data_IF_250808673903
#
_entry.id   IF_250808673903
#
_cell.length_a   1.000
_cell.length_b   1.000
_cell.length_c   1.000
_cell.angle_alpha   90.00
_cell.angle_beta   90.00
_cell.angle_gamma   90.00
#
_symmetry.space_group_name_H-M   'P 1'
#
loop_
_entity.id
_entity.type
_entity.pdbx_description
1 polymer ?
#
# COMPACT_ATOMS: atom_id res chain seq x y z
N UNK A 1 -24.95 -1.38 11.69
CA UNK A 1 -23.09 -0.82 11.37
C UNK A 1 -23.49 -0.37 9.78
N UNK A 2 -21.99 0.86 10.09
CA UNK A 2 -22.30 1.02 8.82
C UNK A 2 -21.25 0.38 8.09
N UNK A 3 -20.03 0.93 6.86
CA UNK A 3 -20.08 -0.09 6.33
C UNK A 3 -18.29 -0.39 6.88
N UNK A 4 -17.80 -1.66 6.80
CA UNK A 4 -16.64 -2.16 6.79
C UNK A 4 -15.65 -2.13 5.71
N UNK A 5 -14.13 -1.29 5.70
CA UNK A 5 -13.42 -1.14 5.01
C UNK A 5 -12.09 -1.91 5.00
N UNK A 6 -11.29 -3.20 4.60
CA UNK A 6 -10.24 -3.54 4.40
C UNK A 6 -9.02 -2.45 3.91
N UNK A 7 -7.65 -2.15 4.90
CA UNK A 7 -6.85 -1.60 4.07
C UNK A 7 -5.88 -1.95 4.37
N UNK A 8 -4.80 -2.19 3.50
CA UNK A 8 -3.47 -2.38 3.79
C UNK A 8 -2.51 -1.65 3.43
N UNK A 9 -1.31 -1.99 4.12
CA UNK A 9 -0.45 -1.08 4.42
C UNK A 9 0.40 -1.20 3.42
N UNK A 10 1.38 0.01 2.91
CA UNK A 10 2.42 -0.24 2.08
C UNK A 10 4.01 -0.61 2.56
N UNK A 11 4.42 -0.42 1.45
CA UNK A 11 6.08 -0.66 1.99
C UNK A 11 6.76 0.45 3.06
N UNK A 12 7.63 -0.03 4.17
CA UNK A 12 7.85 0.51 5.32
C UNK A 12 7.60 -0.21 6.73
N UNK A 13 6.69 -1.20 6.36
CA UNK A 13 5.90 -1.62 7.88
C UNK A 13 6.27 -2.94 7.85
N UNK A 14 7.30 -3.53 6.92
CA UNK A 14 7.60 -4.69 7.23
C UNK A 14 8.87 -4.87 8.13
N UNK A 15 8.88 -6.01 8.32
CA UNK A 15 10.10 -6.58 9.94
C UNK A 15 10.30 -7.61 9.86
N UNK A 16 11.13 -8.33 10.13
CA UNK A 16 11.55 -9.95 10.73
C UNK A 16 10.49 -10.72 11.61
N UNK A 17 9.99 -11.61 11.21
CA UNK A 17 9.02 -12.29 11.73
C UNK A 17 7.60 -11.81 11.62
N UNK A 18 6.98 -11.19 10.41
CA UNK A 18 5.86 -11.02 10.25
C UNK A 18 5.21 -11.87 9.52
N UNK A 19 4.11 -12.18 10.19
CA UNK A 19 3.04 -13.04 10.02
C UNK A 19 3.56 -14.13 9.93
N UNK A 20 4.57 -14.30 11.07
CA UNK A 20 4.93 -15.92 11.24
C UNK A 20 3.72 -16.42 11.80
N UNK A 21 3.01 -16.05 13.25
CA UNK A 21 2.15 -16.62 14.03
C UNK A 21 1.26 -17.38 12.90
N UNK A 22 1.02 -16.61 12.28
CA UNK A 22 -0.18 -16.40 10.93
C UNK A 22 0.24 -18.26 10.27
N UNK A 23 1.45 -17.94 10.04
CA UNK A 23 2.01 -19.42 9.16
C UNK A 23 1.71 -20.44 9.96
N UNK A 24 2.13 -20.52 11.31
CA UNK A 24 2.43 -21.68 12.23
C UNK A 24 1.00 -22.29 12.75
N UNK A 25 -0.19 -21.14 12.86
CA UNK A 25 -1.16 -21.90 13.70
C UNK A 25 -2.17 -22.24 12.95
N UNK A 26 -2.60 -21.31 11.55
CA UNK A 26 -3.49 -20.69 10.48
C UNK A 26 -3.00 -21.72 9.62
N UNK A 27 -4.00 -22.83 8.94
CA UNK A 27 -3.94 -23.87 7.74
C UNK A 27 -3.86 -22.82 6.59
N UNK A 28 -4.57 -22.04 6.65
CA UNK A 28 -4.94 -21.34 5.57
C UNK A 28 -4.34 -20.41 5.02
N UNK A 29 -3.64 -19.70 6.07
CA UNK A 29 -2.22 -18.77 5.94
C UNK A 29 -1.32 -19.49 5.28
N UNK A 30 -0.74 -20.75 5.92
CA UNK A 30 0.15 -21.23 5.31
C UNK A 30 0.01 -21.98 3.87
N UNK A 31 -1.41 -22.32 3.71
CA UNK A 31 -1.26 -22.32 2.34
C UNK A 31 -0.57 -21.31 1.28
N UNK A 32 -1.17 -19.86 1.93
CA UNK A 32 -0.94 -18.84 0.86
C UNK A 32 0.72 -18.38 0.93
N UNK A 33 1.64 -18.62 2.09
CA UNK A 33 2.96 -18.83 2.25
C UNK A 33 3.54 -20.12 0.98
N UNK A 34 2.66 -20.99 1.03
CA UNK A 34 3.43 -21.79 -0.19
C UNK A 34 3.04 -21.47 -1.67
N UNK A 35 1.98 -20.85 -1.59
CA UNK A 35 1.12 -20.37 -3.26
C UNK A 35 2.45 -19.38 -3.65
N UNK A 36 2.72 -18.55 -2.44
CA UNK A 36 3.91 -17.36 -2.98
C UNK A 36 4.81 -17.68 -3.15
N UNK A 37 5.65 -18.78 -2.45
CA UNK A 37 6.61 -19.62 -2.48
C UNK A 37 6.99 -20.28 -3.95
N UNK A 38 6.13 -21.18 -4.33
CA UNK A 38 5.84 -21.99 -5.62
C UNK A 38 5.84 -20.62 -6.93
N UNK A 39 5.18 -19.58 -6.58
CA UNK A 39 4.92 -18.47 -8.05
C UNK A 39 5.92 -17.92 -8.06
N UNK A 40 7.14 -17.65 -6.91
CA UNK A 40 7.52 -16.58 -7.12
C UNK A 40 8.91 -17.25 -6.93
N UNK A 41 9.49 -18.20 -6.75
CA UNK A 41 10.34 -18.90 -6.69
C UNK A 41 11.43 -19.04 -5.81
N UNK A 42 10.73 -18.41 -4.48
CA UNK A 42 11.41 -17.70 -3.40
C UNK A 42 11.08 -18.30 -1.57
N UNK A 43 12.37 -18.88 -0.83
CA UNK A 43 11.63 -18.72 0.12
C UNK A 43 10.69 -17.57 1.14
N UNK A 44 9.11 -17.72 0.77
CA UNK A 44 8.77 -16.72 1.45
C UNK A 44 8.84 -16.64 3.20
N UNK A 45 8.53 -18.01 3.58
CA UNK A 45 8.42 -18.16 4.92
C UNK A 45 10.45 -17.59 5.85
N UNK A 46 10.98 -18.37 4.74
CA UNK A 46 12.41 -17.68 5.22
C UNK A 46 13.08 -16.51 5.16
N UNK A 47 12.03 -15.54 3.90
CA UNK A 47 12.48 -14.21 3.70
C UNK A 47 11.80 -13.44 5.07
N UNK A 48 10.64 -13.51 5.20
CA UNK A 48 9.74 -13.04 6.36
C UNK A 48 10.09 -13.26 7.66
N UNK A 49 10.79 -14.73 8.35
CA UNK A 49 10.61 -14.97 9.32
C UNK A 49 11.85 -14.94 9.66
N UNK A 50 13.12 -15.29 9.13
CA UNK A 50 14.07 -15.39 9.29
C UNK A 50 15.13 -14.19 9.03
N UNK A 51 16.09 -13.90 9.97
CA UNK A 51 16.90 -12.54 9.87
C UNK A 51 17.73 -12.62 8.73
N UNK A 52 17.91 -11.71 7.88
CA UNK A 52 18.60 -11.69 6.19
C UNK A 52 18.40 -9.95 6.10
N UNK A 53 19.37 -9.57 4.86
CA UNK A 53 19.36 -8.39 4.31
C UNK A 53 18.34 -8.36 3.30
N UNK A 54 18.00 -8.91 3.08
CA UNK A 54 16.91 -9.00 1.86
C UNK A 54 15.45 -7.94 1.84
N UNK A 55 14.92 -8.47 3.54
CA UNK A 55 13.65 -7.77 3.37
C UNK A 55 13.11 -6.00 3.22
N UNK A 56 14.58 -5.19 3.15
CA UNK A 56 14.50 -4.21 3.04
C UNK A 56 14.96 -3.84 1.62
N UNK A 57 15.19 -4.88 0.83
CA UNK A 57 15.41 -4.43 -0.52
C UNK A 57 14.05 -4.50 -1.35
N UNK A 58 13.42 -3.30 -2.54
CA UNK A 58 12.39 -3.41 -2.87
C UNK A 58 11.59 -4.52 -3.60
N UNK A 59 12.07 -5.37 -4.21
CA UNK A 59 11.87 -6.36 -4.99
C UNK A 59 11.43 -7.30 -3.29
N UNK A 60 12.37 -7.45 -2.82
CA UNK A 60 11.54 -8.76 -1.57
C UNK A 60 10.81 -8.29 -0.55
N UNK A 61 10.65 -6.90 -0.48
CA UNK A 61 9.79 -6.33 0.66
C UNK A 61 8.59 -6.41 -0.03
N UNK A 62 8.32 -5.64 -1.19
CA UNK A 62 7.02 -5.66 -1.76
C UNK A 62 6.46 -7.40 -1.68
N UNK A 63 7.06 -8.20 -2.03
CA UNK A 63 6.68 -9.71 -2.30
C UNK A 63 6.33 -9.55 -0.63
N UNK A 64 7.68 -10.13 0.54
CA UNK A 64 7.09 -10.35 1.83
C UNK A 64 6.03 -9.98 2.49
N UNK A 65 5.94 -8.63 2.38
CA UNK A 65 4.29 -7.75 2.33
C UNK A 65 3.41 -8.67 1.94
N UNK A 66 2.94 -8.47 0.95
CA UNK A 66 1.62 -9.23 0.11
C UNK A 66 1.81 -9.94 0.97
N UNK A 67 3.12 -11.18 0.71
CA UNK A 67 2.57 -12.26 1.14
C UNK A 67 1.84 -12.27 2.50
N UNK A 68 2.28 -12.02 3.26
CA UNK A 68 1.68 -11.54 4.89
C UNK A 68 0.16 -11.00 5.17
N UNK A 69 -0.13 -10.02 4.29
CA UNK A 69 -1.35 -9.76 4.26
C UNK A 69 -2.25 -10.16 3.79
N UNK A 70 -1.86 -11.11 2.69
CA UNK A 70 -3.05 -12.29 2.02
C UNK A 70 -2.76 -13.26 2.83
N UNK A 71 -2.18 -13.68 3.99
CA UNK A 71 -2.36 -14.71 4.84
C UNK A 71 -3.29 -14.58 5.88
N UNK A 72 -3.01 -12.82 6.30
CA UNK A 72 -4.17 -12.40 7.23
C UNK A 72 -5.36 -12.59 6.50
N UNK A 73 -5.28 -12.10 5.74
CA UNK A 73 -6.63 -11.60 4.46
C UNK A 73 -7.47 -12.87 5.01
N UNK A 74 -6.72 -14.20 4.34
CA UNK A 74 -7.23 -15.48 4.12
C UNK A 74 -7.74 -15.81 5.33
N UNK A 75 -7.16 -15.79 6.46
CA UNK A 75 -7.32 -16.14 7.78
C UNK A 75 -8.90 -15.18 8.53
N UNK A 76 -9.10 -13.90 7.73
CA UNK A 76 -10.10 -13.09 8.38
C UNK A 76 -11.27 -13.77 7.78
N UNK A 77 -10.73 -13.82 6.18
CA UNK A 77 -12.12 -14.49 5.38
C UNK A 77 -12.85 -15.92 5.59
N UNK A 78 -11.38 -16.80 6.84
CA UNK A 78 -12.30 -17.81 6.72
C UNK A 78 -13.07 -17.38 8.08
N UNK A 79 -12.96 -17.13 8.72
CA UNK A 79 -13.51 -16.33 9.86
C UNK A 79 -15.24 -15.47 9.25
N UNK A 80 -15.46 -15.83 7.99
CA UNK A 80 -16.92 -15.06 7.53
C UNK A 80 -16.76 -13.78 7.60
N UNK A 81 -15.70 -12.85 8.08
CA UNK A 81 -15.66 -11.48 8.21
C UNK A 81 -15.88 -11.17 6.54
N UNK A 82 -16.31 -9.95 5.85
CA UNK A 82 -16.58 -9.54 4.49
C UNK A 82 -15.76 -7.93 4.91
N UNK A 83 -15.70 -7.02 4.06
CA UNK A 83 -15.56 -6.06 3.71
C UNK A 83 -16.55 -5.44 2.95
N UNK A 84 -17.16 -4.47 2.54
CA UNK A 84 -18.08 -3.86 1.53
C UNK A 84 -17.19 -2.55 0.42
N UNK A 85 -15.79 -2.47 1.09
CA UNK A 85 -14.74 -1.39 0.16
C UNK A 85 -13.88 -2.24 0.68
N UNK A 86 -12.40 -2.07 -0.07
CA UNK A 86 -11.11 -1.92 0.31
C UNK A 86 -10.26 -0.77 -0.45
N UNK A 87 -9.18 -0.90 0.12
CA UNK A 87 -8.42 0.18 -0.62
C UNK A 87 -6.61 -0.70 0.30
N UNK A 88 -5.87 0.26 -0.41
CA UNK A 88 -4.39 0.21 0.46
C UNK A 88 -3.75 1.04 -0.22
N UNK A 89 -2.48 1.26 0.81
CA UNK A 89 -1.24 2.35 0.29
C UNK A 89 -0.26 1.54 -0.54
N UNK A 90 -0.32 2.22 -2.24
CA UNK A 90 0.79 2.28 -3.15
C UNK A 90 0.77 0.13 -3.19
N UNK A 91 1.59 -0.40 -2.48
CA UNK A 91 1.98 -2.42 -2.59
C UNK A 91 0.39 -2.60 -2.25
N UNK A 92 0.11 -1.60 -0.77
CA UNK A 92 -1.24 -2.58 -0.29
C UNK A 92 -2.37 -2.49 -1.28
N UNK A 93 -2.52 -1.94 -2.06
CA UNK A 93 -3.61 -1.91 -3.25
C UNK A 93 -3.44 -3.12 -3.96
N UNK A 94 -3.06 -3.91 -4.25
CA UNK A 94 -3.00 -5.93 -4.65
C UNK A 94 -3.35 -6.24 -3.33
N UNK A 95 -3.70 -5.83 -1.95
CA UNK A 95 -4.46 -6.45 -1.13
C UNK A 95 -5.77 -6.08 -1.17
N UNK A 96 -6.13 -4.93 -1.70
CA UNK A 96 -7.56 -4.31 -2.04
C UNK A 96 -7.78 -5.43 -3.30
N UNK A 97 -7.18 -5.52 -3.97
CA UNK A 97 -7.34 -6.06 -5.08
C UNK A 97 -7.98 -7.78 -5.22
N UNK A 98 -7.17 -8.61 -4.19
CA UNK A 98 -7.19 -9.71 -3.77
C UNK A 98 -8.98 -9.96 -3.05
N UNK A 99 -9.23 -8.42 -1.83
CA UNK A 99 -10.25 -8.26 -1.10
C UNK A 99 -11.31 -8.50 -2.26
N UNK A 100 -11.45 -7.60 -3.08
CA UNK A 100 -12.36 -7.85 -4.21
C UNK A 100 -12.39 -8.96 -5.26
N UNK A 101 -11.08 -9.96 -5.04
CA UNK A 101 -11.60 -11.11 -6.07
C UNK A 101 -11.32 -10.61 -7.61
N UNK A 102 -10.43 -9.78 -7.77
CA UNK A 102 -10.71 -9.30 -9.28
C UNK A 102 -9.08 -9.81 -10.06
N UNK A 103 -8.41 -10.41 -9.03
CA UNK A 103 -7.26 -11.30 -9.23
C UNK A 103 -7.27 -12.40 -8.97
N UNK A 104 -6.61 -14.03 -9.64
CA UNK A 104 -6.42 -14.78 -8.70
C UNK A 104 -5.05 -14.38 -7.58
N UNK A 105 -4.84 -15.40 -6.59
CA UNK A 105 -3.77 -15.12 -5.50
C UNK A 105 -1.99 -15.08 -6.51
N UNK A 106 -2.31 -16.43 -7.23
CA UNK A 106 -0.77 -16.64 -8.36
C UNK A 106 -0.84 -15.27 -8.95
N UNK A 107 -1.89 -14.88 -9.77
CA UNK A 107 -1.46 -13.39 -10.45
C UNK A 107 -0.84 -12.56 -9.58
N UNK A 108 -1.55 -12.06 -8.61
CA UNK A 108 -1.07 -11.19 -7.72
C UNK A 108 -0.13 -11.36 -6.99
N UNK A 109 0.75 -12.25 -6.94
CA UNK A 109 1.97 -12.68 -6.48
C UNK A 109 2.98 -12.13 -7.73
N UNK A 110 2.63 -12.82 -8.83
CA UNK A 110 3.63 -12.72 -9.95
C UNK A 110 3.51 -11.44 -10.15
N UNK A 111 2.44 -10.41 -10.06
CA UNK A 111 2.53 -9.47 -10.47
C UNK A 111 3.56 -8.13 -9.67
N UNK A 112 3.29 -8.53 -8.59
CA UNK A 112 3.45 -7.64 -7.23
C UNK A 112 5.41 -8.03 -7.19
N UNK A 113 5.22 -9.58 -7.36
CA UNK A 113 6.84 -9.82 -8.04
C UNK A 113 7.70 -9.09 -8.60
N UNK A 114 6.98 -9.01 -9.88
CA UNK A 114 7.54 -8.41 -11.01
C UNK A 114 7.22 -6.56 -10.64
N UNK A 115 6.47 -6.10 -10.05
CA UNK A 115 6.49 -4.84 -9.80
C UNK A 115 7.46 -4.30 -8.89
N UNK A 116 7.82 -5.68 -7.69
CA UNK A 116 9.36 -4.98 -6.85
C UNK A 116 10.37 -4.93 -7.71
N UNK A 117 10.78 -5.68 -8.75
CA UNK A 117 11.62 -6.01 -9.49
C UNK A 117 12.10 -4.15 -10.51
N UNK A 118 10.29 -4.39 -11.08
CA UNK A 118 11.08 -3.00 -11.85
C UNK A 118 10.76 -1.66 -11.07
N UNK A 119 10.63 -1.43 -10.55
CA UNK A 119 10.78 -0.25 -9.22
C UNK A 119 12.25 -0.33 -8.45
N UNK A 120 12.52 -1.72 -8.26
CA UNK A 120 13.89 -1.49 -7.47
C UNK A 120 14.79 -1.09 -8.65
N UNK A 121 15.23 -1.50 -9.85
CA UNK A 121 15.71 -1.44 -11.05
C UNK A 121 15.31 -0.11 -11.70
N UNK A 122 14.66 0.75 -11.46
CA UNK A 122 14.19 1.49 -12.23
C UNK A 122 15.23 3.15 -12.65
N UNK A 123 15.39 3.72 -10.88
CA UNK A 123 16.60 4.57 -10.91
C UNK A 123 17.29 4.09 -9.58
N UNK A 124 18.12 3.37 -10.24
CA UNK A 124 19.29 3.34 -8.45
C UNK A 124 20.02 4.09 -8.67
N UNK A 125 20.37 5.33 -8.99
CA UNK A 125 20.71 6.34 -8.48
C UNK A 125 20.23 8.12 -8.76
N UNK A 126 20.14 9.35 -7.80
CA UNK A 126 19.87 10.18 -8.46
C UNK A 126 18.10 10.27 -7.91
N UNK A 127 17.94 9.42 -7.67
CA UNK A 127 16.28 9.79 -7.28
C UNK A 127 16.37 9.93 -5.36
N UNK A 128 15.14 10.86 -5.02
CA UNK A 128 15.32 11.07 -3.41
C UNK A 128 13.85 11.08 -3.62
N UNK A 129 12.98 10.78 -1.84
CA UNK A 129 11.99 10.83 -1.32
C UNK A 129 12.23 11.73 -0.28
N UNK A 130 11.40 12.81 0.22
CA UNK A 130 11.33 13.50 1.85
C UNK A 130 9.98 13.60 1.88
N UNK A 131 9.57 13.23 3.99
CA UNK A 131 8.33 13.71 4.66
C UNK A 131 8.41 14.67 4.49
N UNK A 132 7.06 15.54 4.33
CA UNK A 132 6.98 16.68 5.05
C UNK A 132 5.94 16.89 6.06
N UNK A 133 6.59 17.64 7.10
CA UNK A 133 5.19 17.44 8.28
C UNK A 133 4.89 18.70 8.45
N UNK A 134 3.42 19.44 9.00
CA UNK A 134 3.08 20.38 8.94
C UNK A 134 2.69 21.23 8.55
N UNK A 135 2.84 20.50 7.16
CA UNK A 135 2.41 21.69 5.91
C UNK A 135 0.85 20.94 5.00
N UNK A 136 0.40 22.31 4.78
CA UNK A 136 -0.92 21.36 3.35
C UNK A 136 -0.21 20.96 2.10
N UNK A 137 -1.24 20.02 1.93
CA UNK A 137 -0.98 18.96 0.19
C UNK A 137 -0.82 19.93 -1.22
N UNK A 138 -1.70 20.70 -0.96
CA UNK A 138 -1.87 21.65 -1.99
C UNK A 138 -0.92 22.78 -2.08
N UNK A 139 -0.27 23.35 -0.80
CA UNK A 139 0.57 24.42 -0.67
C UNK A 139 2.09 23.54 -1.46
N UNK A 140 2.16 22.41 -0.70
CA UNK A 140 3.39 21.55 -1.03
C UNK A 140 3.34 20.87 -2.87
N UNK A 141 2.50 21.12 -3.18
CA UNK A 141 1.93 20.30 -4.51
C UNK A 141 2.80 21.60 -5.21
N UNK A 142 2.07 23.12 -4.72
CA UNK A 142 2.51 24.15 -5.94
C UNK A 142 3.74 24.47 -5.61
N UNK A 143 4.68 24.24 -4.78
CA UNK A 143 6.15 24.85 -4.61
C UNK A 143 6.69 23.61 -4.89
N UNK A 144 6.02 22.10 -5.17
CA UNK A 144 7.21 20.83 -5.90
C UNK A 144 6.76 21.72 -7.37
N UNK A 145 5.81 22.19 -8.00
CA UNK A 145 5.69 22.62 -9.52
C UNK A 145 6.25 23.63 -9.73
N UNK A 146 6.90 24.53 -8.93
CA UNK A 146 7.54 26.22 -9.28
C UNK A 146 8.73 25.47 -8.91
N UNK A 147 9.29 24.82 -8.73
CA UNK A 147 10.74 23.84 -8.17
C UNK A 147 11.36 23.02 -9.55
N UNK A 148 12.11 23.66 -10.10
CA UNK A 148 13.12 22.90 -11.69
C UNK A 148 13.81 21.71 -11.09
N UNK A 149 13.53 21.30 -12.61
CA UNK A 149 13.40 19.55 -12.56
C UNK A 149 12.51 18.37 -12.09
N UNK A 150 12.74 17.37 -11.77
CA UNK A 150 11.65 16.27 -11.61
C UNK A 150 11.45 16.22 -10.10
N UNK A 151 10.30 16.86 -9.40
CA UNK A 151 9.78 17.13 -8.08
C UNK A 151 8.63 16.93 -7.97
N UNK A 152 7.75 16.17 -7.47
CA UNK A 152 6.42 16.17 -7.05
C UNK A 152 5.67 15.40 -5.82
N UNK A 153 4.44 15.02 -5.39
CA UNK A 153 3.96 15.02 -4.67
C UNK A 153 3.98 13.42 -4.69
N UNK A 154 4.71 12.42 -3.78
CA UNK A 154 4.63 10.84 -4.02
C UNK A 154 3.70 10.31 -2.95
N UNK A 155 3.23 10.91 -1.99
CA UNK A 155 2.05 10.38 -1.46
C UNK A 155 0.99 11.20 0.02
N UNK A 156 0.18 11.69 -0.60
CA UNK A 156 -1.03 12.16 0.37
C UNK A 156 -1.35 11.44 1.43
N UNK A 157 -0.71 11.08 2.98
CA UNK A 157 -0.79 10.37 3.84
C UNK A 157 -1.93 10.68 4.57
N UNK A 158 -1.54 11.96 5.06
CA UNK A 158 -2.59 12.44 6.31
C UNK A 158 -2.75 14.03 6.33
N UNK A 159 -3.76 14.45 6.90
CA UNK A 159 -3.37 16.27 6.81
C UNK A 159 -2.26 16.37 7.70
N UNK A 160 -1.35 17.30 7.23
CA UNK A 160 0.07 17.75 7.66
C UNK A 160 1.14 16.62 7.78
N UNK A 161 0.99 15.30 6.76
CA UNK A 161 1.77 14.49 6.30
C UNK A 161 2.08 14.02 5.15
N UNK A 162 2.85 14.29 4.20
CA UNK A 162 3.06 14.35 3.28
C UNK A 162 4.16 13.86 2.74
N UNK A 163 4.61 12.96 1.57
CA UNK A 163 6.04 12.99 0.64
C UNK A 163 6.08 13.57 -0.89
N UNK A 164 7.42 14.12 -0.88
CA UNK A 164 7.50 14.62 -2.13
C UNK A 164 8.96 13.06 -2.50
N UNK A 165 8.74 13.07 -3.67
CA UNK A 165 9.49 12.69 -4.65
C UNK A 165 10.00 13.18 -5.62
N UNK A 166 11.58 12.47 -6.43
CA UNK A 166 11.64 12.88 -7.83
C UNK A 166 13.39 12.53 -7.74
N UNK A 167 14.20 13.71 -8.67
CA UNK A 167 15.78 13.83 -8.51
C UNK A 167 16.01 14.30 -6.91
N UNK A 168 17.02 14.58 -6.76
CA UNK A 168 17.67 14.22 -5.80
C UNK A 168 17.79 15.46 -5.79
N UNK A 169 18.56 16.57 -6.25
CA UNK A 169 18.77 17.71 -6.31
C UNK A 169 17.38 18.67 -6.40
N UNK A 170 16.52 18.37 -7.46
CA UNK A 170 14.80 19.06 -7.00
C UNK A 170 14.26 18.46 -6.06
N UNK A 171 14.46 17.45 -5.34
CA UNK A 171 13.98 17.33 -3.87
C UNK A 171 14.21 18.16 -2.81
N UNK A 172 15.90 18.29 -3.22
CA UNK A 172 16.56 18.94 -1.64
C UNK A 172 15.63 20.51 -2.24
N UNK A 173 15.86 21.17 -3.62
CA UNK A 173 15.95 22.30 -3.58
C UNK A 173 14.34 22.75 -2.58
N UNK A 174 13.63 21.82 -3.67
CA UNK A 174 12.19 21.95 -2.59
C UNK A 174 11.74 21.97 -1.57
N UNK A 175 12.44 21.31 -0.64
CA UNK A 175 12.54 20.78 0.57
C UNK A 175 12.86 21.98 1.54
N UNK A 176 14.31 22.85 0.89
CA UNK A 176 14.40 24.11 1.66
C UNK A 176 13.45 25.15 1.28
N UNK A 177 12.67 24.97 0.32
CA UNK A 177 12.00 25.76 -0.37
C UNK A 177 10.66 25.76 0.88
N UNK A 178 9.87 24.38 1.21
CA UNK A 178 8.96 24.59 1.75
C UNK A 178 8.99 24.53 3.59
N UNK A 179 10.71 24.36 3.95
CA UNK A 179 10.68 24.73 5.09
C UNK A 179 10.83 26.19 5.39
N UNK A 180 11.45 27.07 4.33
CA UNK A 180 10.91 28.57 4.15
C UNK A 180 9.31 28.82 4.33
N UNK A 181 8.84 28.28 3.69
CA UNK A 181 7.61 28.30 3.78
C UNK A 181 6.34 28.33 4.38
N UNK A 182 7.31 27.38 6.06
CA UNK A 182 6.74 27.23 7.35
C UNK A 182 6.28 25.50 7.49
N UNK A 183 6.78 24.83 6.81
CA UNK A 183 6.91 22.92 6.83
C UNK A 183 7.62 23.22 8.24
N UNK A 184 6.83 22.53 9.31
CA UNK A 184 8.28 22.18 10.55
C UNK A 184 9.24 21.22 10.23
N UNK A 185 9.13 19.98 9.69
CA UNK A 185 10.50 19.26 8.99
C UNK A 185 9.91 18.77 7.42
N UNK A 186 11.47 18.68 6.72
CA UNK A 186 11.23 17.67 6.10
C UNK A 186 12.57 17.04 6.22
N UNK A 187 12.23 15.49 6.05
CA UNK A 187 12.82 14.54 6.79
C UNK A 187 13.07 13.48 5.55
N UNK A 188 14.49 13.31 4.87
CA UNK A 188 14.92 12.48 4.41
C UNK A 188 14.65 10.90 4.51
N UNK A 189 13.94 10.02 3.46
CA UNK A 189 13.16 8.67 3.77
C UNK A 189 14.42 8.07 3.43
N UNK A 190 15.10 6.92 3.87
CA UNK A 190 15.98 5.99 2.91
C UNK A 190 14.74 5.05 2.47
N UNK A 191 15.16 5.15 1.26
CA UNK A 191 14.42 4.34 -0.03
C UNK A 191 15.35 4.18 -1.39
N UNK A 192 14.67 2.98 -1.75
CA UNK A 192 15.64 2.58 -3.11
C UNK A 192 15.63 3.32 -4.21
N UNK A 193 14.49 4.09 -4.27
CA UNK A 193 14.52 5.28 -5.45
C UNK A 193 13.51 6.58 -4.98
N UNK A 194 12.83 6.78 -6.08
CA UNK A 194 12.15 7.52 -6.19
C UNK A 194 10.45 7.80 -5.95
N UNK A 195 9.68 6.60 -5.72
CA UNK A 195 9.09 6.06 -6.15
C UNK A 195 7.53 7.01 -5.89
N UNK A 196 6.84 7.01 -7.27
CA UNK A 196 5.54 7.56 -7.28
C UNK A 196 5.80 9.04 -8.01
N UNK A 197 7.07 8.91 -9.05
CA UNK A 197 7.39 10.01 -9.56
C UNK A 197 7.44 10.10 -10.77
N UNK A 198 7.22 10.80 -12.12
CA UNK A 198 7.60 11.01 -13.32
C UNK A 198 9.31 9.60 -13.96
N UNK A 199 9.88 9.54 -12.78
CA UNK A 199 11.09 8.89 -13.25
C UNK A 199 10.63 7.39 -13.22
N UNK A 200 9.70 7.02 -12.42
CA UNK A 200 9.27 5.66 -12.47
C UNK A 200 8.73 5.12 -13.52
N UNK A 201 8.11 5.94 -14.81
CA UNK A 201 7.12 6.05 -15.55
C UNK A 201 7.47 4.64 -16.84
N UNK A 202 8.65 4.62 -16.70
CA UNK A 202 9.16 3.21 -17.86
C UNK A 202 8.93 1.78 -16.96
N UNK A 203 9.19 1.84 -15.78
CA UNK A 203 8.52 1.05 -15.10
C UNK A 203 7.29 0.24 -14.59
N UNK A 204 6.39 1.84 -14.77
CA UNK A 204 4.90 1.74 -15.00
C UNK A 204 4.54 1.23 -16.32
N UNK A 205 4.87 1.89 -17.27
CA UNK A 205 4.79 0.75 -18.66
C UNK A 205 5.22 -0.23 -18.97
N UNK A 206 5.84 -1.07 -18.64
CA UNK A 206 6.52 -2.95 -18.34
C UNK A 206 5.51 -3.42 -17.24
N UNK A 207 5.48 -2.71 -16.50
CA UNK A 207 4.31 -3.60 -15.52
C UNK A 207 2.83 -3.84 -15.91
N UNK A 208 2.69 -2.50 -17.11
CA UNK A 208 1.80 -2.65 -17.57
C UNK A 208 1.77 -4.51 -18.66
N UNK A 209 2.47 -4.09 -19.44
CA UNK A 209 3.10 -5.31 -20.38
C UNK A 209 2.51 -6.87 -19.51
N UNK A 210 3.57 -6.76 -17.97
CA UNK A 210 3.18 -7.76 -17.50
C UNK A 210 1.63 -7.77 -16.78
N UNK A 211 0.80 -6.86 -16.73
CA UNK A 211 -0.44 -6.93 -16.68
C UNK A 211 -1.52 -7.44 -17.59
N UNK A 212 -0.79 -7.04 -18.70
CA UNK A 212 -1.90 -7.82 -20.10
C UNK A 212 -2.08 -9.36 -20.21
N UNK A 213 -0.94 -10.23 -19.17
CA UNK A 213 -1.09 -11.50 -19.55
C UNK A 213 -1.70 -12.25 -17.95
N UNK A 214 -2.59 -11.26 -17.63
CA UNK A 214 -3.51 -11.27 -16.15
C UNK A 214 -4.71 -11.37 -16.64
N UNK A 215 -5.22 -12.26 -16.41
CA UNK A 215 -6.62 -12.94 -16.34
C UNK A 215 -7.75 -11.82 -15.35
N UNK A 216 -8.51 -11.02 -15.66
CA UNK A 216 -8.71 -10.03 -14.42
C UNK A 216 -10.78 -10.78 -14.25
N UNK A 217 -11.08 -10.99 -13.39
CA UNK A 217 -12.63 -11.31 -13.07
C UNK A 217 -13.69 -10.46 -12.48
N UNK A 218 -14.65 -10.23 -12.76
CA UNK A 218 -16.00 -9.83 -12.06
C UNK A 218 -15.88 -9.51 -11.04
N UNK A 219 -16.25 -8.64 -10.08
CA UNK A 219 -16.26 -8.47 -8.69
C UNK A 219 -17.15 -7.71 -8.21
N UNK A 220 -17.75 -8.51 -6.78
CA UNK A 220 -18.69 -7.34 -6.29
C UNK A 220 -18.51 -6.26 -5.15
N UNK A 221 -17.35 -6.37 -4.66
CA UNK A 221 -16.74 -5.58 -3.76
C UNK A 221 -15.72 -4.10 -4.41
N UNK A 222 -16.05 -3.60 -4.21
CA UNK A 222 -15.35 -2.27 -4.84
C UNK A 222 -14.15 -2.10 -4.27
N UNK A 223 -13.32 -1.41 -4.73
CA UNK A 223 -11.81 -1.14 -3.97
C UNK A 223 -11.54 0.75 -4.36
N UNK A 224 -10.50 1.22 -3.86
CA UNK A 224 -10.34 2.94 -4.31
C UNK A 224 -8.92 2.67 -4.74
N UNK A 225 -8.64 3.28 -5.49
CA UNK A 225 -7.69 3.34 -6.24
C UNK A 225 -6.57 4.51 -5.66
N UNK A 226 -5.53 4.33 -6.00
CA UNK A 226 -4.36 5.23 -5.21
C UNK A 226 -4.23 6.36 -6.57
N UNK A 227 -4.68 6.28 -7.27
CA UNK A 227 -4.55 6.77 -8.88
C UNK A 227 -5.84 8.06 -8.65
N UNK A 228 -6.92 7.93 -8.64
CA UNK A 228 -7.90 9.24 -8.36
C UNK A 228 -8.69 9.16 -7.29
N UNK A 229 -8.31 8.19 -6.23
CA UNK A 229 -9.10 8.26 -4.96
C UNK A 229 -10.73 8.02 -5.27
N UNK A 230 -11.12 6.85 -6.58
CA UNK A 230 -12.28 6.93 -7.05
C UNK A 230 -12.31 5.58 -6.64
N UNK A 231 -13.74 4.68 -6.59
CA UNK A 231 -14.05 3.21 -6.63
C UNK A 231 -13.68 2.96 -8.33
N UNK A 232 -12.92 1.54 -8.14
CA UNK A 232 -12.68 0.99 -9.58
C UNK A 232 -14.04 -0.21 -9.16
N UNK A 233 -15.09 -0.27 -9.51
CA UNK A 233 -16.29 -1.43 -10.02
C UNK A 233 -16.29 -2.40 -11.41
N UNK A 234 -14.96 -1.41 -12.21
CA UNK A 234 -14.64 -2.32 -13.25
C UNK A 234 -13.71 -2.98 -13.91
N UNK A 235 -13.23 -3.85 -14.28
CA UNK A 235 -12.26 -5.24 -14.24
C UNK A 235 -11.44 -4.02 -15.48
N UNK A 236 -12.15 -4.11 -16.02
CA UNK A 236 -11.61 -3.59 -17.62
C UNK A 236 -9.91 -1.96 -16.71
N UNK A 237 -10.48 -0.99 -15.83
CA UNK A 237 -10.45 -0.44 -15.43
C UNK A 237 -8.79 -0.49 -14.46
N UNK A 238 -8.82 -1.65 -14.31
CA UNK A 238 -7.61 -2.09 -13.47
C UNK A 238 -5.93 -2.60 -14.03
N UNK A 239 -5.71 -2.64 -15.07
CA UNK A 239 -4.63 -2.74 -15.72
C UNK A 239 -3.71 -1.60 -16.02
N UNK A 240 -4.30 -0.19 -16.26
CA UNK A 240 -4.42 0.84 -16.78
C UNK A 240 -3.94 1.49 -15.32
N UNK A 241 -4.69 1.60 -14.61
CA UNK A 241 -4.91 2.24 -13.39
C UNK A 241 -3.55 1.63 -12.43
N UNK A 242 -3.03 0.56 -12.34
CA UNK A 242 -2.01 -0.06 -11.59
C UNK A 242 -0.51 0.30 -12.09
N UNK A 243 -0.58 0.18 -13.60
CA UNK A 243 0.29 0.86 -14.23
C UNK A 243 0.79 2.19 -13.76
N UNK A 244 -0.34 3.14 -13.98
CA UNK A 244 -0.05 4.41 -13.74
C UNK A 244 0.57 4.54 -12.16
N UNK A 245 0.18 3.89 -11.27
CA UNK A 245 0.29 4.08 -10.24
C UNK A 245 1.20 4.16 -9.77
N UNK A 246 2.20 3.13 -10.33
CA UNK A 246 3.76 3.13 -10.02
C UNK A 246 4.47 4.40 -10.50
N UNK A 247 4.05 5.56 -11.08
CA UNK A 247 4.49 6.64 -11.48
C UNK A 247 3.61 7.82 -11.06
N UNK A 248 2.61 7.55 -10.34
CA UNK A 248 1.14 8.36 -9.86
C UNK A 248 1.54 9.03 -8.39
N UNK A 249 0.61 9.78 -7.84
CA UNK A 249 1.12 10.20 -6.49
C UNK A 249 0.07 9.23 -5.77
N UNK A 250 0.11 8.73 -4.96
CA UNK A 250 -0.99 7.59 -4.09
C UNK A 250 -1.93 9.17 -3.04
N UNK A 251 -2.84 8.92 -3.49
CA UNK A 251 -3.94 9.99 -3.21
C UNK A 251 -4.71 9.02 -1.63
N UNK A 252 -4.15 8.93 -0.71
CA UNK A 252 -4.59 8.04 0.49
C UNK A 252 -5.36 8.74 1.29
N UNK A 253 -4.90 9.98 1.97
CA UNK A 253 -6.20 10.51 2.68
C UNK A 253 -7.35 10.92 1.82
N UNK A 254 -7.55 11.29 0.48
CA UNK A 254 -8.48 11.51 -0.64
C UNK A 254 -9.45 9.72 -0.39
N UNK A 255 -8.63 9.23 -0.48
CA UNK A 255 -9.09 7.54 -1.03
C UNK A 255 -10.15 7.18 0.82
N UNK A 256 -9.50 7.91 1.64
CA UNK A 256 -9.68 7.39 2.87
C UNK A 256 -11.30 8.27 3.40
N UNK A 257 -10.70 9.63 2.77
CA UNK A 257 -12.21 10.42 3.20
C UNK A 257 -13.26 10.18 1.86
N UNK A 258 -12.88 10.03 0.94
CA UNK A 258 -13.93 9.27 -0.27
C UNK A 258 -14.77 8.03 0.64
N UNK A 259 -14.17 7.02 1.34
CA UNK A 259 -14.94 6.03 1.96
C UNK A 259 -15.62 6.51 3.06
N UNK A 260 -15.29 7.19 4.00
CA UNK A 260 -15.85 7.97 4.98
C UNK A 260 -17.24 8.70 4.64
N UNK A 261 -16.80 9.68 3.31
CA UNK A 261 -17.90 10.19 2.52
C UNK A 261 -19.60 9.13 2.35
N UNK A 262 -18.92 7.96 1.72
CA UNK A 262 -20.18 7.05 1.66
C UNK A 262 -20.68 6.06 2.56
N UNK A 263 -20.15 6.37 3.68
CA UNK A 263 -20.86 5.61 4.79
C UNK A 263 -19.82 4.42 5.41
N UNK A 264 -18.78 4.57 5.07
CA UNK A 264 -17.33 3.79 6.01
C UNK A 264 -17.11 4.31 7.67
N UNK A 265 -17.65 3.74 8.01
CA UNK A 265 -17.44 3.87 9.69
C UNK A 265 -16.13 3.32 10.40
N UNK A 266 -16.12 1.78 9.80
CA UNK A 266 -15.26 1.13 10.26
C UNK A 266 -13.83 0.40 9.27
N UNK A 267 -12.68 0.49 9.63
CA UNK A 267 -11.82 0.49 8.65
C UNK A 267 -10.84 -1.01 9.47
N UNK A 268 -10.70 -1.72 8.84
CA UNK A 268 -9.67 -2.95 9.50
C UNK A 268 -8.40 -2.92 8.75
N UNK A 269 -6.99 -2.40 9.65
CA UNK A 269 -5.68 -2.72 8.79
C UNK A 269 -5.13 -3.99 8.70
N UNK A 270 -5.12 -4.50 7.49
CA UNK A 270 -4.60 -6.15 7.71
C UNK A 270 -3.03 -5.91 7.21
N UNK A 271 -2.47 -6.54 7.85
CA UNK A 271 -1.08 -6.04 7.84
C UNK A 271 0.08 -5.99 9.05
N UNK A 272 1.60 -5.73 8.30
CA UNK A 272 2.02 -5.38 9.54
C UNK A 272 1.91 -4.18 9.87
N UNK A 273 2.50 -3.70 11.50
CA UNK A 273 2.34 -2.80 12.10
C UNK A 273 1.03 -1.84 11.86
N UNK A 274 0.55 -0.13 12.02
CA UNK A 274 -0.46 0.46 12.55
C UNK A 274 -0.50 1.61 11.72
N UNK A 275 0.20 1.39 10.64
CA UNK A 275 0.60 3.00 10.06
C UNK A 275 -0.21 3.50 9.66
N UNK A 276 -1.35 2.70 8.82
CA UNK A 276 -2.89 3.40 8.01
C UNK A 276 -3.59 3.46 9.45
N UNK A 277 -4.37 2.65 10.33
CA UNK A 277 -4.78 3.34 11.44
C UNK A 277 -4.10 4.79 12.39
N UNK A 278 -2.94 4.50 12.12
CA UNK A 278 -2.66 6.23 12.66
C UNK A 278 -2.91 7.32 11.59
N UNK A 279 -2.63 6.96 10.64
CA UNK A 279 -3.17 7.86 9.38
C UNK A 279 -4.81 8.57 9.73
N UNK A 280 -5.63 7.12 9.82
CA UNK A 280 -6.76 7.43 10.22
C UNK A 280 -7.44 8.60 11.27
N UNK A 281 -6.75 7.86 12.21
CA UNK A 281 -6.58 8.84 13.53
C UNK A 281 -6.86 10.60 13.06
N UNK A 282 -5.80 10.79 12.30
CA UNK A 282 -5.45 12.19 11.90
C UNK A 282 -6.56 12.78 10.54
N UNK A 283 -6.79 11.47 9.91
CA UNK A 283 -8.07 11.89 8.96
C UNK A 283 -9.43 12.39 9.28
N UNK A 284 -9.63 11.72 10.26
CA UNK A 284 -10.99 11.55 10.78
C UNK A 284 -10.90 10.74 12.34
N UNK A 285 -11.40 11.31 13.58
CA UNK A 285 -11.48 10.71 14.44
C UNK A 285 -12.44 10.00 14.93
N UNK A 286 -13.86 10.07 13.83
CA UNK A 286 -15.14 9.89 14.19
C UNK A 286 -15.68 8.52 13.89
N UNK A 287 -14.33 8.19 13.20
CA UNK A 287 -14.56 6.18 12.81
C UNK A 287 -13.66 5.62 13.49
N UNK A 288 -13.43 4.49 13.33
CA UNK A 288 -12.96 3.30 14.36
C UNK A 288 -11.88 2.78 13.20
N UNK A 289 -10.94 2.54 13.90
CA UNK A 289 -9.38 1.86 13.25
C UNK A 289 -9.66 0.68 13.96
N UNK A 290 -9.35 -0.18 13.55
CA UNK A 290 -8.90 -1.76 13.67
C UNK A 290 -7.67 -2.67 12.90
N UNK A 291 -7.04 -2.77 13.77
CA UNK A 291 -5.86 -3.77 13.05
C UNK A 291 -5.71 -5.22 13.29
N UNK A 292 -5.13 -5.95 12.16
CA UNK A 292 -4.68 -7.20 12.57
C UNK A 292 -3.18 -7.44 11.96
N UNK A 293 -2.58 -7.88 12.64
CA UNK A 293 -0.95 -8.17 12.52
C UNK A 293 -0.41 -9.56 13.40
N UNK A 294 -1.49 -9.69 14.55
CA UNK A 294 -1.24 -10.88 15.07
C UNK A 294 -2.72 -11.73 15.17
N UNK A 295 -2.45 -13.02 15.69
CA UNK A 295 -3.73 -14.03 15.64
C UNK A 295 -4.57 -13.31 16.73
N UNK A 296 -4.05 -12.95 18.06
CA UNK A 296 -4.82 -12.18 19.00
C UNK A 296 -5.61 -11.43 18.28
N UNK A 297 -5.11 -10.48 17.13
CA UNK A 297 -5.85 -9.03 16.87
C UNK A 297 -6.86 -9.98 15.83
N UNK A 298 -6.60 -11.01 15.21
CA UNK A 298 -7.67 -11.38 14.65
C UNK A 298 -9.12 -11.93 15.52
N UNK A 299 -8.40 -12.63 16.59
CA UNK A 299 -9.78 -13.07 17.64
C UNK A 299 -10.65 -11.78 18.06
N UNK A 300 -9.75 -10.90 18.74
CA UNK A 300 -10.29 -9.50 18.89
C UNK A 300 -11.50 -9.15 18.30
N UNK A 301 -10.36 -8.95 16.93
CA UNK A 301 -11.14 -8.11 16.13
C UNK A 301 -12.85 -8.51 15.47
N UNK A 302 -12.53 -10.15 15.28
CA UNK A 302 -13.70 -11.18 14.77
C UNK A 302 -14.85 -10.89 15.87
N UNK A 303 -14.29 -11.08 17.49
CA UNK A 303 -15.36 -11.05 18.41
C UNK A 303 -15.81 -9.85 18.65
N UNK A 304 -15.35 -8.33 18.51
CA UNK A 304 -16.02 -7.04 18.33
C UNK A 304 -17.03 -6.89 17.35
N UNK A 305 -16.64 -7.70 16.10
CA UNK A 305 -17.70 -7.56 14.96
C UNK A 305 -18.81 -8.20 15.32
N UNK A 306 -18.51 -9.39 16.15
CA UNK A 306 -19.85 -10.52 16.15
C UNK A 306 -20.48 -9.85 17.78
N UNK A 307 -20.33 -9.19 18.40
CA UNK A 307 -20.87 -8.29 19.40
C UNK A 307 -22.02 -6.88 19.21
N UNK A 308 -21.15 -6.59 17.35
CA UNK A 308 -22.06 -5.66 16.77
C UNK A 308 -23.26 -5.71 16.24
N UNK A 309 -23.34 -6.90 15.41
CA UNK A 309 -24.44 -7.74 15.15
C UNK A 309 -25.64 -8.05 15.70
#
# INVERSE_FOLDING_TARGET
MGKLAFVFPGQGAQYVGMGKEFYEQISVSRKVYTIASEVTGLNLPGLCFEKNEQIDITEYTQIAMLTTEAAILAALQEKGVKADVAAGLSLGEYGAILTAGAMSLEDVFRVVRQRGILMQEAVPTGGAMYAVLGMDGEKIAKICDKTEGIVSVANYNCPGQIVITGEEGAVAVAAEKLKEAGARRCIPLNVSGPFHSAMLKEAGEKLGKVLEQVELRAFSTPYVTNVTAEYVTEPSEIKELLGRQVYSSVKWQQSVERMIADGVDTFIEIGPGRTLTGFLKKINKNVTGLHIEKVEDLDAVVKMLGEKQ
#
